data_IF_576327135249
#
_entry.id   IF_576327135249
#
_cell.length_a   1.000
_cell.length_b   1.000
_cell.length_c   1.000
_cell.angle_alpha   90.00
_cell.angle_beta   90.00
_cell.angle_gamma   90.00
#
_symmetry.space_group_name_H-M   'P 1'
#
loop_
_entity.id
_entity.type
_entity.pdbx_description
1 polymer ?
#
# COMPACT_ATOMS: atom_id res chain seq x y z
N UNK A 1 -12.03 -10.16 -1.15
CA UNK A 1 -13.04 -9.65 -2.56
C UNK A 1 -12.73 -8.74 -2.56
N UNK A 2 -12.07 -8.21 -3.65
CA UNK A 2 -11.33 -7.47 -4.33
C UNK A 2 -12.49 -6.66 -4.89
N UNK A 3 -11.90 -5.54 -4.68
CA UNK A 3 -12.36 -4.21 -5.45
C UNK A 3 -12.65 -4.37 -7.10
N UNK A 4 -13.12 -4.79 -7.61
CA UNK A 4 -13.67 -4.56 -9.48
C UNK A 4 -13.73 -3.41 -10.20
N UNK A 5 -14.36 -2.51 -9.72
CA UNK A 5 -14.64 -1.59 -10.74
C UNK A 5 -14.70 -0.05 -10.04
N UNK A 6 -14.23 1.03 -10.21
CA UNK A 6 -13.75 2.10 -9.09
C UNK A 6 -14.26 3.44 -10.29
N UNK A 7 -15.30 3.87 -10.28
CA UNK A 7 -15.91 5.08 -10.94
C UNK A 7 -15.96 5.92 -10.64
N UNK A 8 -15.47 6.37 -9.11
CA UNK A 8 -15.80 7.54 -8.53
C UNK A 8 -14.55 8.36 -8.21
N UNK A 9 -13.20 7.71 -9.16
CA UNK A 9 -11.76 8.42 -8.32
C UNK A 9 -11.89 9.55 -9.33
N UNK A 10 -11.46 10.69 -9.44
CA UNK A 10 -11.34 11.91 -10.23
C UNK A 10 -9.67 11.73 -10.96
N UNK A 11 -10.22 12.07 -12.00
CA UNK A 11 -9.19 11.45 -13.42
C UNK A 11 -8.89 10.53 -14.06
N UNK A 12 -10.21 9.66 -13.29
CA UNK A 12 -10.31 8.36 -14.43
C UNK A 12 -12.00 8.36 -15.31
N UNK A 13 -12.12 9.12 -15.96
CA UNK A 13 -13.35 9.88 -16.67
C UNK A 13 -13.88 8.20 -17.52
N UNK A 14 -13.73 7.05 -17.69
CA UNK A 14 -14.09 6.05 -18.22
C UNK A 14 -14.14 4.92 -17.51
N UNK A 15 -13.65 5.27 -15.42
CA UNK A 15 -13.55 4.54 -14.66
C UNK A 15 -12.16 3.98 -15.07
N UNK A 16 -11.60 3.05 -13.62
CA UNK A 16 -10.81 2.27 -13.42
C UNK A 16 -10.71 1.11 -12.63
N UNK A 17 -10.04 -0.09 -13.31
CA UNK A 17 -9.78 -1.87 -12.67
C UNK A 17 -9.47 -1.24 -10.95
N UNK A 18 -9.70 -1.84 -9.79
CA UNK A 18 -9.78 -1.77 -8.48
C UNK A 18 -8.42 -2.04 -8.54
N UNK A 19 -7.16 -2.84 -9.36
CA UNK A 19 -6.25 -3.82 -9.25
C UNK A 19 -5.39 -2.65 -9.96
N UNK A 20 -5.74 -2.18 -11.06
CA UNK A 20 -5.29 -0.98 -11.78
C UNK A 20 -4.47 0.15 -11.42
N UNK A 21 -5.94 0.90 -10.63
CA UNK A 21 -5.71 1.96 -9.72
C UNK A 21 -4.05 1.84 -8.38
N UNK A 22 -4.22 0.46 -7.90
CA UNK A 22 -3.62 0.28 -6.87
C UNK A 22 -1.67 0.30 -7.40
N UNK A 23 -1.71 -0.25 -8.60
CA UNK A 23 -0.75 -0.49 -9.43
C UNK A 23 -0.02 0.97 -9.95
N UNK A 24 -0.89 1.64 -10.51
CA UNK A 24 -0.70 3.32 -10.73
C UNK A 24 -0.27 4.10 -9.50
N UNK A 25 -0.89 3.58 -8.40
CA UNK A 25 -0.62 4.39 -7.00
C UNK A 25 1.20 4.14 -6.59
N UNK A 26 1.09 2.55 -6.64
CA UNK A 26 2.33 1.99 -6.27
C UNK A 26 3.54 2.38 -7.02
N UNK A 27 3.50 2.82 -8.45
CA UNK A 27 4.17 3.46 -9.78
C UNK A 27 4.40 4.73 -9.15
N UNK A 28 3.61 5.46 -8.56
CA UNK A 28 4.17 6.60 -8.10
C UNK A 28 4.45 6.96 -6.85
N UNK A 29 4.47 5.94 -5.52
CA UNK A 29 5.02 5.96 -4.44
C UNK A 29 6.26 5.49 -5.10
N UNK A 30 6.71 4.43 -5.63
CA UNK A 30 8.41 4.15 -5.73
C UNK A 30 8.93 5.38 -6.89
N UNK A 31 8.74 5.90 -7.64
CA UNK A 31 9.08 7.20 -8.41
C UNK A 31 9.61 8.42 -7.22
N UNK A 32 8.85 8.51 -6.20
CA UNK A 32 9.06 9.40 -5.37
C UNK A 32 10.15 8.68 -3.98
N UNK A 33 10.96 7.12 -4.78
CA UNK A 33 11.84 6.94 -3.81
C UNK A 33 11.63 6.52 -3.05
N UNK A 34 10.25 5.91 -2.55
CA UNK A 34 9.81 5.43 -1.13
C UNK A 34 9.98 3.80 -1.13
N UNK A 35 10.97 3.26 -0.13
CA UNK A 35 11.19 1.80 -0.13
C UNK A 35 9.80 1.11 0.07
N UNK A 36 8.84 0.35 -0.43
CA UNK A 36 7.57 -0.50 -0.15
C UNK A 36 8.04 -1.84 0.39
N UNK A 37 8.01 -2.62 1.57
CA UNK A 37 8.48 -3.36 1.95
C UNK A 37 6.77 -4.33 1.87
N UNK A 38 6.74 -5.02 1.00
CA UNK A 38 5.72 -6.17 0.96
C UNK A 38 5.76 -7.57 1.83
N UNK A 39 5.31 -7.00 2.83
CA UNK A 39 4.90 -7.99 4.09
C UNK A 39 4.01 -7.62 5.05
N UNK A 40 4.03 -8.51 5.78
CA UNK A 40 2.38 -8.12 7.33
C UNK A 40 3.50 -7.69 8.11
N UNK A 41 2.62 -6.74 8.71
CA UNK A 41 3.31 -6.21 10.00
C UNK A 41 2.91 -7.04 11.12
N UNK A 42 3.37 -7.65 12.17
CA UNK A 42 2.95 -8.53 12.90
C UNK A 42 2.86 -7.81 14.67
N UNK A 43 3.51 -7.00 14.87
CA UNK A 43 3.36 -6.18 15.70
C UNK A 43 3.92 -4.69 15.86
N UNK A 44 3.66 -3.46 16.80
CA UNK A 44 3.91 -2.79 16.95
C UNK A 44 4.37 -2.42 17.87
N UNK A 45 5.18 -1.14 18.59
CA UNK A 45 5.51 -0.71 19.89
C UNK A 45 5.65 0.27 20.03
N UNK A 46 4.70 1.33 21.02
CA UNK A 46 3.97 2.50 21.01
C UNK A 46 4.58 3.33 22.38
N UNK A 47 5.33 2.73 22.74
CA UNK A 47 5.38 2.55 24.64
C UNK A 47 6.44 3.50 24.91
N UNK A 48 7.60 3.66 23.99
CA UNK A 48 8.52 4.34 24.41
C UNK A 48 9.53 4.60 22.95
N UNK A 49 10.05 5.94 23.02
CA UNK A 49 10.54 5.84 21.64
C UNK A 49 11.86 5.32 21.29
N UNK A 50 12.30 5.36 19.92
CA UNK A 50 11.11 5.41 18.48
C UNK A 50 10.48 4.46 18.81
N UNK A 51 9.59 4.88 17.69
CA UNK A 51 8.19 3.67 17.62
C UNK A 51 8.57 2.87 16.85
N UNK A 52 8.26 0.93 16.77
CA UNK A 52 9.08 0.09 16.32
C UNK A 52 8.22 -0.82 15.69
N UNK A 53 8.46 -1.26 14.69
CA UNK A 53 7.24 -1.94 13.46
C UNK A 53 7.99 -3.66 13.80
N UNK A 54 7.74 -4.49 13.88
CA UNK A 54 8.07 -5.98 13.40
C UNK A 54 7.15 -6.47 12.48
N UNK A 55 8.52 -7.19 11.45
CA UNK A 55 7.76 -8.45 10.68
C UNK A 55 7.97 -9.38 10.69
N UNK A 56 7.27 -10.56 10.25
CA UNK A 56 7.22 -12.21 10.32
C UNK A 56 9.02 -12.33 10.76
N UNK A 57 9.15 -13.48 11.21
CA UNK A 57 10.20 -13.87 10.73
C UNK A 57 10.19 -14.90 10.01
N UNK A 58 10.51 -15.16 8.73
CA UNK A 58 10.72 -16.26 8.00
C UNK A 58 11.85 -17.75 8.95
N UNK A 59 11.34 -18.76 8.77
CA UNK A 59 12.36 -19.98 9.20
C UNK A 59 13.37 -20.41 8.09
#
# INVERSE_FOLDING_TARGET
MNTTDVENYPGFDQGIMGPDLKITMRKQTEKMGKKIIDDVVTSVDFKNGPLKVRLPQYI
#
